data_IF_671130179957
#
_entry.id   IF_671130179957
#
_cell.length_a   1.000
_cell.length_b   1.000
_cell.length_c   1.000
_cell.angle_alpha   90.00
_cell.angle_beta   90.00
_cell.angle_gamma   90.00
#
_symmetry.space_group_name_H-M   'P 1'
#
loop_
_entity.id
_entity.type
_entity.pdbx_description
1 polymer ?
#
# COMPACT_ATOMS: atom_id res chain seq x y z
N UNK A 1 16.83 18.64 -8.09
CA UNK A 1 17.08 18.25 -6.87
C UNK A 1 18.44 17.70 -6.13
N UNK A 2 18.88 17.61 -5.41
CA UNK A 2 20.29 16.82 -5.14
C UNK A 2 19.65 15.93 -4.17
N UNK A 3 19.89 15.01 -4.81
CA UNK A 3 19.62 13.40 -3.73
C UNK A 3 20.59 13.14 -2.91
N UNK A 4 19.96 12.79 -1.47
CA UNK A 4 20.77 13.66 -0.27
C UNK A 4 21.30 12.48 -0.03
N UNK A 5 20.80 11.15 -0.65
CA UNK A 5 22.16 9.74 -0.13
C UNK A 5 21.74 8.51 -1.49
N UNK A 6 23.12 8.98 -2.21
CA UNK A 6 23.34 8.00 -3.40
C UNK A 6 23.44 6.40 -3.19
N UNK A 7 23.85 6.15 -1.80
CA UNK A 7 23.90 4.82 -1.84
C UNK A 7 22.70 3.90 -0.84
N UNK A 8 21.85 4.42 -0.51
CA UNK A 8 20.86 3.93 -0.33
C UNK A 8 19.56 4.04 -1.50
N UNK A 9 19.63 5.05 -1.97
CA UNK A 9 18.79 5.00 -3.19
C UNK A 9 19.40 4.03 -4.15
N UNK A 10 20.74 3.86 -4.73
CA UNK A 10 21.31 2.64 -5.63
C UNK A 10 20.78 1.08 -4.98
N UNK A 11 20.87 1.04 -3.68
CA UNK A 11 20.20 0.14 -2.93
C UNK A 11 18.78 -0.79 -2.99
N UNK A 12 17.88 0.36 -3.16
CA UNK A 12 16.39 0.23 -3.52
C UNK A 12 16.26 0.08 -4.82
N UNK A 13 17.27 1.01 -5.94
CA UNK A 13 17.01 0.85 -7.09
C UNK A 13 17.31 -0.50 -7.49
N UNK A 14 18.25 -1.87 -6.81
CA UNK A 14 19.05 -2.61 -7.23
C UNK A 14 18.24 -3.54 -6.78
N UNK A 15 17.88 -3.53 -5.33
CA UNK A 15 16.93 -4.46 -4.75
C UNK A 15 15.35 -4.94 -5.72
N UNK A 16 15.20 -3.97 -6.32
CA UNK A 16 14.03 -4.70 -7.36
C UNK A 16 14.47 -5.69 -8.41
N UNK A 17 15.62 -4.73 -8.63
CA UNK A 17 16.09 -5.97 -10.01
C UNK A 17 16.56 -7.48 -9.70
N UNK A 18 16.67 -7.70 -8.24
CA UNK A 18 16.99 -8.76 -7.67
C UNK A 18 15.85 -9.55 -7.58
N UNK A 19 14.90 -8.88 -7.30
CA UNK A 19 12.96 -9.21 -6.76
C UNK A 19 12.63 -10.06 -7.98
N UNK A 20 12.93 -9.04 -9.48
CA UNK A 20 12.45 -9.45 -10.26
C UNK A 20 13.61 -10.51 -11.39
N UNK A 21 14.45 -10.73 -10.85
CA UNK A 21 15.19 -11.73 -11.32
C UNK A 21 16.53 -11.73 -12.39
N UNK A 22 16.69 -10.29 -12.50
CA UNK A 22 17.77 -9.48 -13.43
C UNK A 22 19.21 -9.78 -13.60
N UNK A 23 19.25 -9.47 -11.93
CA UNK A 23 20.94 -9.46 -11.01
C UNK A 23 20.16 -10.31 -9.64
N UNK A 24 21.07 -11.06 -9.41
CA UNK A 24 22.04 -11.96 -8.20
C UNK A 24 21.92 -11.15 -7.19
N UNK A 25 21.60 -11.84 -5.57
CA UNK A 25 21.34 -11.56 -4.35
C UNK A 25 23.20 -10.55 -3.90
N UNK A 26 23.88 -10.86 -5.13
CA UNK A 26 25.22 -10.31 -5.19
C UNK A 26 25.92 -8.77 -6.34
N UNK A 27 24.29 -8.59 -6.59
CA UNK A 27 24.54 -7.61 -7.68
C UNK A 27 24.86 -7.99 -8.79
N UNK A 28 25.65 -9.43 -9.54
CA UNK A 28 26.44 -9.69 -10.70
C UNK A 28 24.44 -10.02 -11.65
N UNK A 29 24.77 -9.86 -12.85
CA UNK A 29 24.14 -10.21 -13.75
C UNK A 29 23.59 -11.77 -13.74
N UNK A 30 21.95 -12.03 -14.03
CA UNK A 30 21.80 -13.17 -14.40
C UNK A 30 21.74 -13.70 -15.92
N UNK A 31 21.75 -14.75 -16.19
CA UNK A 31 21.39 -14.96 -17.71
C UNK A 31 20.20 -14.10 -18.15
N UNK A 32 18.88 -13.52 -17.37
CA UNK A 32 17.84 -13.01 -17.71
C UNK A 32 18.55 -11.34 -18.35
N UNK A 33 19.42 -11.22 -16.92
CA UNK A 33 19.95 -9.72 -17.00
C UNK A 33 21.27 -10.03 -18.27
N UNK A 34 21.56 -10.89 -18.67
CA UNK A 34 22.78 -10.76 -19.76
C UNK A 34 21.86 -10.71 -21.26
N UNK A 35 20.82 -11.25 -21.00
CA UNK A 35 19.50 -11.37 -22.46
C UNK A 35 19.13 -9.78 -22.57
N UNK A 36 18.70 -8.88 -21.36
CA UNK A 36 18.29 -7.63 -21.33
C UNK A 36 19.45 -6.71 -22.07
N UNK A 37 21.24 -7.05 -21.41
CA UNK A 37 22.06 -6.22 -21.55
C UNK A 37 22.34 -6.48 -23.44
N UNK A 38 21.88 -7.60 -24.02
CA UNK A 38 22.37 -7.72 -25.40
C UNK A 38 21.63 -7.10 -26.25
N UNK A 39 20.01 -7.26 -25.73
CA UNK A 39 19.58 -6.41 -26.47
C UNK A 39 19.33 -5.21 -26.67
N UNK A 40 20.15 -4.46 -25.46
CA UNK A 40 20.44 -3.27 -25.29
C UNK A 40 21.41 -2.28 -25.88
N UNK A 41 22.34 -3.20 -26.21
CA UNK A 41 23.72 -3.36 -26.57
C UNK A 41 23.69 -3.48 -28.28
N UNK A 42 22.86 -4.39 -28.64
CA UNK A 42 22.50 -4.44 -30.20
C UNK A 42 21.46 -3.30 -30.73
N UNK A 43 20.71 -2.57 -29.96
CA UNK A 43 19.64 -1.97 -30.67
C UNK A 43 18.63 -2.79 -30.90
N UNK A 44 18.50 -3.90 -30.62
CA UNK A 44 17.18 -4.71 -31.42
C UNK A 44 16.43 -4.81 -30.53
N UNK A 45 15.38 -3.96 -30.59
CA UNK A 45 13.84 -3.68 -29.79
C UNK A 45 13.09 -4.04 -30.40
N UNK A 46 12.95 -4.18 -31.69
CA UNK A 46 11.98 -4.49 -32.54
C UNK A 46 11.03 -6.22 -32.53
N UNK A 47 9.92 -6.12 -32.14
CA UNK A 47 8.81 -7.14 -31.63
C UNK A 47 9.12 -8.28 -32.47
N UNK A 48 9.29 -9.77 -31.69
CA UNK A 48 9.48 -11.31 -32.33
C UNK A 48 8.69 -11.94 -31.62
N UNK A 49 7.68 -11.59 -30.92
CA UNK A 49 6.90 -12.75 -29.78
C UNK A 49 5.46 -12.37 -30.23
N UNK A 50 4.75 -13.29 -29.71
CA UNK A 50 2.77 -13.27 -29.89
C UNK A 50 2.27 -11.99 -29.30
N UNK A 51 2.86 -11.15 -28.73
CA UNK A 51 2.67 -10.34 -28.37
C UNK A 51 2.61 -8.63 -28.61
N UNK A 52 3.41 -8.99 -29.62
CA UNK A 52 4.04 -8.04 -30.56
C UNK A 52 4.74 -6.41 -29.40
N UNK A 53 5.41 -7.17 -28.20
CA UNK A 53 6.20 -6.55 -27.12
C UNK A 53 7.09 -5.92 -27.71
N UNK A 54 7.72 -5.31 -27.51
CA UNK A 54 9.22 -4.96 -27.90
C UNK A 54 10.20 -5.85 -26.85
N UNK A 55 11.35 -6.31 -27.88
CA UNK A 55 12.21 -7.98 -26.99
C UNK A 55 12.48 -7.27 -25.49
N UNK A 56 12.99 -6.08 -25.37
CA UNK A 56 12.85 -6.16 -23.68
C UNK A 56 11.85 -5.99 -23.09
N UNK A 57 10.82 -5.85 -23.28
CA UNK A 57 9.75 -5.56 -22.76
C UNK A 57 8.78 -6.45 -22.63
N UNK A 58 9.25 -7.74 -23.60
CA UNK A 58 8.78 -9.31 -23.57
C UNK A 58 9.84 -9.82 -22.52
N UNK A 59 10.81 -9.39 -22.64
CA UNK A 59 11.60 -10.53 -21.36
C UNK A 59 11.11 -9.70 -20.06
N UNK A 60 11.11 -8.14 -19.34
CA UNK A 60 10.29 -7.90 -18.26
C UNK A 60 8.81 -8.34 -18.27
N UNK A 61 8.26 -8.40 -18.97
CA UNK A 61 6.83 -9.17 -19.10
C UNK A 61 6.78 -11.02 -18.42
N UNK A 62 8.04 -11.84 -18.75
CA UNK A 62 8.14 -13.14 -18.72
C UNK A 62 8.63 -13.09 -17.21
N UNK A 63 9.59 -12.31 -17.23
CA UNK A 63 9.92 -12.14 -15.31
C UNK A 63 8.94 -11.83 -13.89
N UNK A 64 7.98 -10.47 -14.66
CA UNK A 64 6.85 -10.62 -13.83
C UNK A 64 5.75 -11.32 -13.98
N UNK A 65 5.70 -12.47 -14.47
CA UNK A 65 4.55 -13.48 -14.32
C UNK A 65 5.50 -14.31 -13.58
N UNK A 66 6.60 -14.78 -13.13
CA UNK A 66 7.24 -15.91 -12.56
C UNK A 66 7.57 -15.27 -11.37
N UNK A 67 7.90 -13.68 -10.87
CA UNK A 67 8.08 -12.97 -9.72
C UNK A 67 7.19 -13.68 -8.42
N UNK A 68 7.61 -13.89 -7.66
CA UNK A 68 7.18 -14.18 -6.59
C UNK A 68 7.30 -14.16 -5.29
N UNK A 69 6.94 -13.48 -4.30
CA UNK A 69 7.13 -12.65 -3.06
C UNK A 69 6.67 -13.82 -1.90
N UNK A 70 7.30 -13.62 -0.78
CA UNK A 70 6.50 -13.96 0.33
C UNK A 70 6.03 -13.19 1.23
N UNK A 71 5.10 -13.08 1.50
CA UNK A 71 4.45 -12.49 2.60
C UNK A 71 3.61 -12.91 3.52
N UNK A 72 3.99 -13.00 4.88
CA UNK A 72 2.98 -13.86 6.07
C UNK A 72 3.18 -15.25 5.88
N UNK A 73 4.38 -15.69 5.94
CA UNK A 73 4.26 -17.19 4.96
C UNK A 73 3.75 -17.47 3.52
N UNK A 74 2.79 -16.83 3.00
CA UNK A 74 2.24 -16.91 1.86
C UNK A 74 2.87 -16.60 0.52
N UNK A 75 3.07 -17.55 -0.14
CA UNK A 75 3.69 -16.85 -1.73
C UNK A 75 2.44 -16.51 -2.62
N UNK A 76 2.97 -15.24 -3.38
CA UNK A 76 2.22 -14.45 -3.72
C UNK A 76 3.21 -14.31 -5.24
N UNK A 77 2.13 -13.89 -6.50
CA UNK A 77 3.28 -13.45 -7.47
C UNK A 77 2.07 -12.26 -8.29
N UNK A 78 2.88 -11.30 -7.44
CA UNK A 78 2.07 -9.84 -7.67
C UNK A 78 1.16 -9.56 -9.58
N UNK A 79 2.32 -10.05 -9.97
CA UNK A 79 1.93 -9.67 -11.42
C UNK A 79 0.67 -10.09 -11.79
N UNK A 80 -0.10 -11.74 -11.61
CA UNK A 80 -0.58 -12.44 -11.74
C UNK A 80 -1.97 -12.18 -10.74
N UNK A 81 -1.73 -11.37 -10.08
CA UNK A 81 -2.92 -10.99 -9.07
C UNK A 81 -3.47 -10.04 -9.75
N UNK A 82 -2.36 -8.75 -9.95
CA UNK A 82 -2.62 -7.58 -10.97
C UNK A 82 -3.35 -7.99 -12.25
N UNK A 83 -3.11 -9.05 -12.74
CA UNK A 83 -3.72 -9.71 -14.17
C UNK A 83 -5.16 -10.27 -14.56
N UNK A 84 -5.24 -10.66 -12.61
CA UNK A 84 -6.67 -10.99 -12.43
C UNK A 84 -7.44 -10.42 -12.09
N UNK A 85 -7.20 -9.10 -10.92
CA UNK A 85 -8.07 -7.65 -10.93
C UNK A 85 -8.25 -7.11 -12.46
N UNK A 86 -7.34 -7.08 -13.06
CA UNK A 86 -7.71 -6.62 -14.73
C UNK A 86 -8.52 -6.98 -15.89
N UNK A 87 -8.62 -8.63 -15.59
CA UNK A 87 -9.26 -8.89 -16.42
C UNK A 87 -10.54 -9.09 -16.01
N UNK A 88 -10.61 -8.89 -14.52
CA UNK A 88 -11.84 -9.18 -13.85
C UNK A 88 -13.13 -8.04 -13.93
N UNK A 89 -12.46 -6.84 -13.86
CA UNK A 89 -12.32 -5.87 -13.34
C UNK A 89 -12.60 -4.46 -14.73
N UNK A 90 -11.40 -4.65 -15.68
CA UNK A 90 -11.70 -4.31 -16.62
C UNK A 90 -10.19 -2.87 -16.50
N UNK A 91 -10.30 -2.29 -15.33
CA UNK A 91 -9.64 -1.53 -14.90
C UNK A 91 -9.35 -1.22 -13.39
N UNK A 92 -8.50 -0.87 -12.50
CA UNK A 92 -8.29 -0.52 -11.34
C UNK A 92 -7.80 1.59 -11.93
N UNK A 93 -8.89 1.95 -10.29
CA UNK A 93 -8.62 3.31 -9.73
C UNK A 93 -6.97 3.34 -9.77
N UNK A 94 -5.85 4.51 -9.39
CA UNK A 94 -4.89 4.63 -9.25
C UNK A 94 -4.95 4.18 -7.57
N UNK A 95 -5.97 4.65 -6.98
CA UNK A 95 -6.21 4.32 -5.22
C UNK A 95 -6.33 3.08 -4.95
N UNK A 96 -7.95 2.33 -6.41
CA UNK A 96 -7.41 1.05 -5.56
C UNK A 96 -6.20 0.01 -6.23
N UNK A 97 -5.20 0.34 -7.41
CA UNK A 97 -4.21 -0.46 -7.34
C UNK A 97 -3.06 0.17 -6.42
N UNK A 98 -3.13 1.28 -5.63
CA UNK A 98 -2.37 1.55 -4.47
C UNK A 98 -2.03 1.02 -3.36
N UNK A 99 -3.47 0.76 -3.07
CA UNK A 99 -4.04 0.44 -1.59
C UNK A 99 -4.62 -0.96 -1.57
N UNK A 100 -5.49 -1.12 -1.91
CA UNK A 100 -6.26 -2.95 -2.38
C UNK A 100 -5.42 -4.23 -2.76
N UNK A 101 -4.92 -3.79 -4.29
CA UNK A 101 -3.59 -4.63 -5.28
C UNK A 101 -2.91 -5.31 -4.20
N UNK A 102 -2.13 -4.53 -3.10
CA UNK A 102 -0.91 -4.76 -2.17
C UNK A 102 -1.61 -5.86 -1.15
N UNK A 103 -2.72 -5.37 -0.74
CA UNK A 103 -3.59 -6.52 0.02
C UNK A 103 -4.08 -8.28 -0.12
N UNK A 104 -3.94 -7.82 -1.61
CA UNK A 104 -4.10 -9.06 -2.04
C UNK A 104 -3.21 -10.52 -1.95
N UNK A 105 -2.79 -11.08 -1.12
CA UNK A 105 -1.83 -11.88 -0.67
C UNK A 105 -2.45 -13.46 -0.43
N UNK A 106 -3.23 -13.47 -0.91
CA UNK A 106 -4.01 -14.91 -0.63
C UNK A 106 -5.46 -15.17 -1.79
N UNK A 107 -5.54 -16.16 -1.94
CA UNK A 107 -7.42 -16.25 -2.59
C UNK A 107 -8.42 -15.60 -2.07
N UNK A 108 -8.28 -16.15 -0.94
CA UNK A 108 -9.47 -15.09 -0.24
C UNK A 108 -10.07 -13.74 -0.12
N UNK A 109 -8.96 -13.06 -0.15
CA UNK A 109 -8.78 -12.11 0.21
C UNK A 109 -8.39 -11.01 -0.96
N UNK A 110 -8.24 -11.87 -1.95
CA UNK A 110 -7.84 -11.05 -3.18
C UNK A 110 -9.68 -11.21 -4.26
N UNK A 111 -10.37 -12.36 -3.87
CA UNK A 111 -11.74 -12.35 -4.18
C UNK A 111 -12.50 -11.24 -3.59
N UNK A 112 -12.21 -11.27 -2.43
CA UNK A 112 -12.75 -9.97 -1.49
C UNK A 112 -12.64 -8.62 -1.67
N UNK A 113 -11.68 -8.40 -2.78
CA UNK A 113 -11.27 -7.22 -2.78
C UNK A 113 -11.84 -7.13 -3.99
N UNK A 114 -11.87 -8.03 -5.49
CA UNK A 114 -12.11 -8.36 -6.64
C UNK A 114 -14.04 -7.72 -6.45
N UNK A 115 -14.58 -8.62 -5.47
CA UNK A 115 -16.03 -7.97 -4.89
C UNK A 115 -16.25 -6.89 -4.44
N UNK A 116 -15.56 -6.08 -3.67
CA UNK A 116 -15.63 -5.12 -2.98
C UNK A 116 -15.34 -4.20 -4.54
N UNK A 117 -14.55 -4.52 -4.99
CA UNK A 117 -14.31 -3.16 -6.44
C UNK A 117 -15.92 -3.31 -7.11
N UNK A 118 -15.79 -4.65 -7.40
CA UNK A 118 -17.07 -4.47 -8.73
C UNK A 118 -18.48 -4.17 -8.10
N UNK A 119 -18.83 -4.22 -6.53
CA UNK A 119 -20.16 -4.09 -5.65
C UNK A 119 -20.12 -2.50 -5.97
N UNK A 120 -18.62 -2.06 -5.48
CA UNK A 120 -18.59 0.12 -5.49
C UNK A 120 -18.93 0.33 -6.65
N UNK A 121 -18.73 -0.48 -7.49
CA UNK A 121 -18.58 0.89 -9.43
C UNK A 121 -20.45 0.20 -9.91
N UNK A 122 -21.04 -0.31 -9.57
CA UNK A 122 -21.89 -1.38 -9.82
C UNK A 122 -23.54 -0.22 -9.19
N UNK A 123 -23.03 0.29 -8.16
CA UNK A 123 -23.93 1.33 -7.47
C UNK A 123 -25.58 0.63 -6.49
N UNK A 124 -24.99 -0.53 -6.88
CA UNK A 124 -25.65 -1.39 -5.64
C UNK A 124 -25.53 -1.27 -4.30
N UNK A 125 -26.37 -0.43 -3.61
CA UNK A 125 -26.45 0.33 -2.59
C UNK A 125 -26.51 -0.40 -0.87
N UNK A 126 -26.22 -1.41 -1.34
CA UNK A 126 -24.95 -2.58 -0.23
C UNK A 126 -24.09 -2.10 0.23
N UNK A 127 -23.41 -0.92 -0.40
CA UNK A 127 -22.31 -0.50 -0.17
C UNK A 127 -22.53 0.92 0.31
N UNK A 128 -23.31 1.45 1.67
CA UNK A 128 -23.43 3.21 2.11
C UNK A 128 -22.21 4.18 2.48
N UNK A 129 -22.41 5.09 1.91
CA UNK A 129 -21.66 5.70 1.21
C UNK A 129 -20.56 6.25 2.48
N UNK A 130 -20.23 5.32 3.48
CA UNK A 130 -18.84 5.54 4.21
C UNK A 130 -17.82 4.49 3.58
N UNK A 131 -18.21 3.83 2.91
CA UNK A 131 -17.04 1.95 2.45
C UNK A 131 -16.17 2.62 1.40
N UNK A 132 -15.14 3.07 2.13
CA UNK A 132 -14.15 4.01 1.18
C UNK A 132 -12.82 3.02 1.12
N UNK A 133 -11.69 2.85 0.58
CA UNK A 133 -10.58 2.51 0.25
C UNK A 133 -10.09 1.82 1.62
N UNK A 134 -10.51 2.97 2.69
CA UNK A 134 -9.92 2.82 4.14
C UNK A 134 -10.68 2.13 4.98
N UNK A 135 -11.93 1.45 4.58
CA UNK A 135 -12.44 1.28 5.17
C UNK A 135 -12.42 -1.12 4.83
N UNK A 136 -12.10 -0.53 3.40
CA UNK A 136 -11.42 -2.09 2.91
C UNK A 136 -9.87 -2.49 3.69
N UNK A 137 -9.19 -1.42 3.66
CA UNK A 137 -8.28 -1.90 4.52
C UNK A 137 -8.11 -2.26 5.99
N UNK A 138 -9.10 -1.46 6.70
CA UNK A 138 -9.41 -1.67 7.64
C UNK A 138 -10.13 -2.93 8.33
N UNK A 139 -10.54 -3.51 7.10
CA UNK A 139 -11.31 -4.70 7.20
C UNK A 139 -10.62 -5.81 7.10
N UNK A 140 -9.62 -5.64 6.07
CA UNK A 140 -8.23 -6.63 5.94
C UNK A 140 -7.21 -6.90 7.02
N UNK A 141 -6.81 -5.80 7.85
CA UNK A 141 -5.76 -6.10 9.03
C UNK A 141 -6.24 -6.02 9.89
N UNK A 142 -7.82 -5.64 10.20
CA UNK A 142 -8.68 -6.13 11.81
C UNK A 142 -8.93 -7.65 11.65
N UNK A 143 -9.18 -8.21 10.29
CA UNK A 143 -9.26 -9.91 9.99
C UNK A 143 -8.50 -10.68 10.52
N UNK A 144 -6.90 -9.96 10.80
CA UNK A 144 -5.49 -10.39 10.55
C UNK A 144 -5.35 -11.06 12.39
N UNK A 145 -5.00 -12.02 12.75
CA UNK A 145 -4.97 -12.49 14.24
C UNK A 145 -3.89 -11.46 15.33
N UNK A 146 -2.98 -11.03 14.85
CA UNK A 146 -2.01 -10.17 15.44
C UNK A 146 -2.48 -8.86 15.71
N UNK A 147 -3.40 -8.28 14.80
CA UNK A 147 -4.09 -7.02 15.04
C UNK A 147 -5.49 -7.28 16.15
N UNK A 148 -6.06 -8.14 15.80
CA UNK A 148 -7.02 -8.72 16.86
C UNK A 148 -6.76 -8.67 18.48
N UNK A 149 -5.46 -9.15 18.18
CA UNK A 149 -4.84 -9.16 19.81
C UNK A 149 -4.16 -7.97 20.15
N UNK A 150 -3.82 -6.95 19.16
CA UNK A 150 -3.16 -6.04 19.17
C UNK A 150 -4.47 -5.07 19.96
N UNK A 151 -5.47 -5.17 19.03
CA UNK A 151 -6.33 -4.23 19.42
C UNK A 151 -7.21 -4.38 20.64
N UNK A 152 -7.43 -5.74 21.20
CA UNK A 152 -7.85 -6.38 22.61
C UNK A 152 -6.96 -5.75 23.76
N UNK A 153 -4.88 -6.11 22.97
CA UNK A 153 -4.94 -5.31 24.56
C UNK A 153 -4.53 -4.14 25.04
N UNK A 154 -4.66 -3.23 23.66
CA UNK A 154 -5.26 -1.80 23.51
C UNK A 154 -6.14 -1.28 24.35
N UNK A 155 -7.57 -2.00 24.03
CA UNK A 155 -8.86 -1.50 24.45
C UNK A 155 -8.81 -1.83 26.20
N UNK A 156 -8.48 -2.77 26.48
CA UNK A 156 -8.29 -3.48 27.67
C UNK A 156 -7.20 -2.60 28.84
N UNK A 157 -6.34 -1.77 28.63
CA UNK A 157 -5.32 -1.35 28.94
C UNK A 157 -5.27 0.18 29.13
N UNK A 158 -4.42 0.70 30.50
CA UNK A 158 -4.26 2.22 30.17
C UNK A 158 -2.69 2.34 28.87
N UNK A 159 -2.96 3.70 28.86
CA UNK A 159 -2.17 3.81 26.92
C UNK A 159 -1.48 4.76 27.69
N UNK A 160 0.27 4.28 27.57
CA UNK A 160 1.42 4.46 28.27
C UNK A 160 2.62 3.81 26.59
N UNK A 161 3.39 4.68 26.93
CA UNK A 161 4.50 4.33 25.53
C UNK A 161 5.07 2.92 25.47
N UNK A 162 4.56 1.77 26.45
CA UNK A 162 4.86 0.39 26.15
C UNK A 162 4.08 0.08 25.90
N UNK A 163 2.68 -0.17 25.75
CA UNK A 163 1.47 -0.43 25.10
C UNK A 163 1.61 0.28 23.33
N UNK A 164 1.30 1.25 23.27
CA UNK A 164 1.78 1.99 22.04
C UNK A 164 2.91 1.44 20.87
N UNK A 165 4.16 1.10 22.03
CA UNK A 165 5.63 0.17 21.32
C UNK A 165 5.07 -0.84 21.05
N UNK A 166 4.21 -1.68 21.32
CA UNK A 166 3.37 -2.98 21.26
C UNK A 166 2.68 -2.94 20.76
N UNK A 167 1.48 -2.47 20.48
CA UNK A 167 0.28 -2.50 19.78
C UNK A 167 0.96 -2.13 18.12
N UNK A 168 1.80 -0.91 17.91
CA UNK A 168 1.96 -0.24 16.94
C UNK A 168 2.63 -1.12 15.68
N UNK A 169 3.36 -2.05 16.21
CA UNK A 169 3.64 -3.39 15.45
C UNK A 169 4.65 -3.06 14.30
N UNK A 170 4.93 -2.12 14.41
CA UNK A 170 6.39 -1.47 14.15
C UNK A 170 7.90 -2.54 13.20
N UNK A 171 7.99 -2.60 12.23
CA UNK A 171 8.78 -3.87 11.46
C UNK A 171 10.27 -3.33 11.93
N UNK A 172 10.68 -1.80 11.41
CA UNK A 172 11.64 -1.50 11.72
C UNK A 172 12.61 -1.42 13.18
N UNK A 173 11.99 -0.18 13.92
CA UNK A 173 12.01 -0.28 15.74
C UNK A 173 11.28 0.91 15.87
N UNK A 174 10.80 0.18 17.37
CA UNK A 174 9.79 0.11 18.27
C UNK A 174 9.53 1.74 18.63
N UNK A 175 11.05 2.54 18.48
CA UNK A 175 11.11 3.64 19.30
C UNK A 175 10.73 4.64 17.56
N UNK A 176 9.73 4.12 16.57
CA UNK A 176 9.44 5.42 15.75
C UNK A 176 7.70 5.20 16.01
N UNK A 177 7.56 4.61 16.97
CA UNK A 177 6.08 4.49 17.46
C UNK A 177 5.64 5.50 19.01
N UNK A 178 6.88 5.85 19.58
CA UNK A 178 7.04 7.24 20.62
C UNK A 178 6.46 8.21 20.42
N UNK A 179 6.08 8.53 19.05
CA UNK A 179 5.60 9.73 18.58
C UNK A 179 4.24 9.68 18.82
N UNK A 180 3.39 8.50 18.81
CA UNK A 180 2.10 7.97 19.61
C UNK A 180 1.87 8.65 20.75
N UNK A 181 2.56 8.61 21.37
CA UNK A 181 1.89 8.83 23.19
C UNK A 181 1.51 10.39 23.34
N UNK A 182 2.72 11.23 23.41
CA UNK A 182 1.97 12.75 22.80
C UNK A 182 1.44 13.48 21.96
N UNK A 183 0.92 12.28 20.93
CA UNK A 183 -0.36 12.65 20.10
C UNK A 183 -1.67 11.94 20.99
N UNK A 184 -1.44 10.95 21.38
CA UNK A 184 -2.77 10.21 22.07
C UNK A 184 -3.12 11.26 23.26
N UNK A 185 -2.67 11.76 23.97
CA UNK A 185 -2.83 12.48 25.26
C UNK A 185 -3.31 13.99 24.70
N UNK A 186 -2.92 14.24 23.61
CA UNK A 186 -2.83 15.49 23.05
C UNK A 186 -4.72 15.75 22.18
N UNK A 187 -4.91 14.40 21.84
CA UNK A 187 -6.12 14.56 20.99
C UNK A 187 -7.25 14.01 21.89
N UNK A 188 -6.97 13.34 22.74
CA UNK A 188 -7.42 13.03 24.11
C UNK A 188 -7.96 14.17 24.92
N UNK A 189 -7.06 14.88 25.08
CA UNK A 189 -7.31 16.53 25.62
C UNK A 189 -8.74 17.41 24.91
N UNK A 190 -8.13 17.42 23.69
CA UNK A 190 -8.74 18.31 22.67
C UNK A 190 -10.32 17.36 22.38
N UNK A 191 -10.36 16.56 22.00
CA UNK A 191 -11.45 15.63 20.98
C UNK A 191 -12.59 15.13 22.19
N UNK A 192 -11.67 14.23 23.29
CA UNK A 192 -12.58 13.84 23.96
C UNK A 192 -12.87 15.07 25.53
N UNK A 193 -11.89 15.47 25.96
CA UNK A 193 -12.28 16.16 27.04
C UNK A 193 -12.76 17.95 26.78
N UNK A 194 -12.72 18.13 25.31
CA UNK A 194 -12.94 19.50 25.19
C UNK A 194 -11.62 20.44 25.12
N UNK A 195 -10.37 20.31 25.79
CA UNK A 195 -9.63 21.11 26.20
C UNK A 195 -9.00 21.77 24.26
N UNK A 196 -10.03 22.63 23.68
CA UNK A 196 -9.61 23.49 22.54
C UNK A 196 -8.17 24.07 23.08
N UNK A 197 -7.57 24.98 23.91
CA UNK A 197 -6.05 25.32 23.91
C UNK A 197 -5.32 24.48 24.28
N UNK A 198 -5.30 23.39 23.88
CA UNK A 198 -4.09 22.70 23.91
C UNK A 198 -3.89 22.17 22.07
N UNK A 199 -5.14 22.83 21.06
CA UNK A 199 -5.01 22.45 19.57
C UNK A 199 -3.66 22.70 19.06
N UNK A 200 -2.78 23.99 19.57
CA UNK A 200 -2.02 24.01 19.16
C UNK A 200 -0.67 23.18 19.35
N UNK A 201 -0.41 22.50 20.19
CA UNK A 201 -0.05 21.23 20.65
C UNK A 201 0.06 20.30 20.11
N UNK A 202 -1.76 19.54 20.04
CA UNK A 202 -2.14 18.46 19.37
C UNK A 202 -1.64 18.62 17.66
N UNK A 203 -1.67 19.48 17.31
CA UNK A 203 -0.73 19.99 15.97
C UNK A 203 0.71 19.58 15.91
N UNK A 204 1.33 20.23 17.00
CA UNK A 204 2.96 20.30 17.18
C UNK A 204 3.31 18.45 16.97
N UNK A 205 2.56 17.73 17.88
CA UNK A 205 2.79 16.06 17.95
C UNK A 205 2.19 15.44 16.78
N UNK A 206 1.65 16.00 15.64
CA UNK A 206 1.61 15.66 14.37
C UNK A 206 2.80 15.74 13.34
N UNK A 207 3.71 16.38 13.41
CA UNK A 207 4.98 17.15 13.36
C UNK A 207 6.18 16.18 13.42
N UNK A 208 6.00 15.38 14.49
CA UNK A 208 7.17 14.38 14.77
C UNK A 208 7.07 13.07 14.34
N UNK A 209 5.93 13.13 12.99
CA UNK A 209 5.67 11.29 12.17
C UNK A 209 6.10 12.35 10.60
N UNK A 210 6.56 10.87 9.93
CA UNK A 210 6.73 11.36 8.50
C UNK A 210 6.02 12.05 7.95
N UNK A 211 6.23 12.57 7.07
CA UNK A 211 5.20 13.52 6.36
C UNK A 211 3.88 12.85 6.03
N UNK A 212 3.76 11.54 5.58
CA UNK A 212 2.67 10.88 4.83
C UNK A 212 2.02 10.89 6.37
N UNK A 213 2.62 10.05 7.33
CA UNK A 213 1.76 9.82 8.34
C UNK A 213 1.04 10.78 9.53
N UNK A 214 2.19 11.92 9.52
CA UNK A 214 1.70 13.18 9.75
C UNK A 214 0.45 14.42 8.99
N UNK A 215 0.73 14.17 7.79
CA UNK A 215 0.05 14.74 6.93
C UNK A 215 -1.25 14.70 7.00
N UNK A 216 -1.77 12.92 7.60
CA UNK A 216 -2.62 12.21 7.56
C UNK A 216 -3.63 12.50 8.45
N UNK A 217 -3.04 12.75 9.56
CA UNK A 217 -3.52 12.86 10.89
C UNK A 217 -3.84 14.44 10.70
N UNK A 218 -3.15 15.46 10.40
CA UNK A 218 -2.98 16.76 10.01
C UNK A 218 -4.16 17.22 9.18
N UNK A 219 -4.84 16.25 8.07
CA UNK A 219 -6.25 15.97 7.01
C UNK A 219 -6.99 15.83 7.96
N UNK A 220 -7.25 14.58 8.54
CA UNK A 220 -8.26 14.11 9.83
C UNK A 220 -8.72 15.85 10.74
N UNK A 221 -7.68 16.05 11.60
CA UNK A 221 -7.85 17.00 12.75
C UNK A 221 -8.11 18.55 12.69
N UNK A 222 -7.37 19.08 11.35
CA UNK A 222 -7.58 20.06 11.25
C UNK A 222 -7.89 20.82 9.16
N UNK A 223 -8.41 21.84 9.20
CA UNK A 223 -8.74 22.97 7.84
C UNK A 223 -7.77 23.56 7.47
N UNK A 224 -6.35 23.89 8.44
CA UNK A 224 -5.55 24.13 8.05
C UNK A 224 -3.92 23.90 8.55
N UNK A 225 -3.31 24.36 7.72
CA UNK A 225 -1.69 23.54 8.24
C UNK A 225 -0.62 25.07 8.85
N UNK A 226 -1.50 25.75 9.55
CA UNK A 226 -1.22 27.44 10.28
C UNK A 226 -1.64 26.82 11.97
N UNK A 227 -0.55 26.29 12.15
CA UNK A 227 -0.40 26.09 13.40
C UNK A 227 -0.96 27.65 14.38
N UNK A 228 -0.07 28.45 14.20
CA UNK A 228 -0.77 30.09 14.25
C UNK A 228 -2.31 29.88 14.42
N UNK A 229 -2.75 29.59 13.46
CA UNK A 229 -4.23 29.60 13.15
C UNK A 229 -4.80 29.27 14.24
N UNK A 230 -4.36 27.96 14.34
CA UNK A 230 -5.27 26.94 15.01
C UNK A 230 -4.88 27.48 16.63
N UNK A 231 -3.52 27.96 17.24
CA UNK A 231 -3.92 28.74 18.50
C UNK A 231 -4.47 29.53 18.68
N UNK A 232 -4.68 30.80 17.36
CA UNK A 232 -5.56 31.58 17.46
C UNK A 232 -6.65 31.46 18.01
N UNK A 233 -7.58 30.34 17.18
CA UNK A 233 -8.97 30.68 16.63
C UNK A 233 -9.13 28.66 16.66
N UNK A 234 -8.82 27.84 17.79
CA UNK A 234 -9.16 26.24 17.68
C UNK A 234 -10.37 25.77 16.76
N UNK A 235 -11.31 26.33 17.61
CA UNK A 235 -12.55 25.99 17.57
C UNK A 235 -13.18 26.42 16.19
N UNK A 236 -12.91 27.08 15.43
CA UNK A 236 -12.76 27.23 13.62
C UNK A 236 -12.21 25.93 13.33
N UNK A 237 -10.99 26.02 13.10
CA UNK A 237 -9.52 25.08 12.77
C UNK A 237 -9.30 23.48 13.10
N UNK A 238 -9.94 23.24 14.31
CA UNK A 238 -9.97 22.19 14.68
C UNK A 238 -11.38 21.03 13.65
N UNK A 239 -10.83 20.31 13.24
CA UNK A 239 -12.45 19.77 12.29
C UNK A 239 -12.87 19.01 13.06
N UNK A 240 -14.64 19.06 13.06
CA UNK A 240 -15.42 18.04 13.35
C UNK A 240 -15.04 16.68 13.18
N UNK A 241 -14.78 15.47 14.08
CA UNK A 241 -14.40 13.97 13.81
C UNK A 241 -14.82 13.04 14.60
N UNK A 242 -14.48 11.61 14.52
CA UNK A 242 -15.51 10.66 15.13
C UNK A 242 -14.65 10.36 16.82
N UNK A 243 -13.57 11.01 17.16
CA UNK A 243 -12.65 11.38 17.96
C UNK A 243 -13.89 12.54 19.01
N UNK A 244 -14.55 13.37 18.77
CA UNK A 244 -14.91 14.20 19.35
C UNK A 244 -16.84 13.61 19.83
N UNK A 245 -17.09 12.81 18.92
CA UNK A 245 -18.04 11.94 19.13
C UNK A 245 -18.20 10.47 19.89
N UNK A 246 -16.64 10.38 19.64
CA UNK A 246 -16.62 8.99 21.27
C UNK A 246 -17.53 8.98 22.49
N UNK A 247 -18.60 8.23 22.94
CA UNK A 247 -19.37 8.18 23.66
C UNK A 247 -18.64 7.81 25.02
N UNK A 248 -17.33 7.18 25.06
CA UNK A 248 -16.74 6.74 26.20
C UNK A 248 -15.53 6.69 25.58
N UNK A 249 -14.09 6.30 26.78
CA UNK A 249 -12.36 6.34 26.94
C UNK A 249 -12.26 5.25 25.93
N UNK A 250 -13.49 3.83 25.78
CA UNK A 250 -13.34 2.70 25.25
C UNK A 250 -13.62 2.90 23.76
N UNK A 251 -14.16 3.76 22.98
CA UNK A 251 -14.95 4.23 21.98
C UNK A 251 -13.84 4.85 21.13
N UNK A 252 -12.84 5.88 21.95
CA UNK A 252 -11.76 6.89 21.53
C UNK A 252 -10.74 6.18 21.30
N UNK A 253 -9.89 4.81 22.18
CA UNK A 253 -9.39 4.36 22.23
C UNK A 253 -9.42 2.92 20.44
N UNK A 254 -10.39 2.98 20.24
CA UNK A 254 -10.97 1.98 19.34
C UNK A 254 -10.92 2.71 17.80
N UNK A 255 -11.32 4.11 18.12
CA UNK A 255 -11.36 4.92 16.96
C UNK A 255 -9.59 5.49 16.71
N UNK A 256 -8.69 5.35 17.80
CA UNK A 256 -7.46 6.00 17.85
C UNK A 256 -6.57 4.87 17.35
N UNK A 257 -6.73 3.35 17.79
CA UNK A 257 -6.31 2.17 16.93
C UNK A 257 -6.27 1.90 15.83
N UNK A 258 -7.53 1.99 15.40
CA UNK A 258 -7.83 1.64 13.91
C UNK A 258 -6.91 3.01 13.16
N UNK A 259 -7.30 4.61 13.25
CA UNK A 259 -6.82 5.47 12.43
C UNK A 259 -5.47 5.32 12.20
N UNK A 260 -4.72 4.56 13.57
CA UNK A 260 -3.06 4.67 13.19
C UNK A 260 -2.99 4.05 12.73
N UNK A 261 -3.72 2.70 12.73
CA UNK A 261 -3.00 1.65 11.34
C UNK A 261 -3.30 1.72 10.39
N UNK A 262 -4.19 2.22 10.09
CA UNK A 262 -5.18 2.69 8.46
C UNK A 262 -3.72 3.72 8.17
N UNK A 263 -3.22 4.64 9.24
CA UNK A 263 -2.11 5.38 8.26
C UNK A 263 -1.16 5.01 8.16
N UNK A 264 -0.64 4.25 8.51
CA UNK A 264 0.91 3.06 8.74
C UNK A 264 0.68 2.57 7.40
N UNK A 265 -0.89 2.09 7.11
CA UNK A 265 -0.64 1.43 6.33
C UNK A 265 -0.66 1.86 4.97
N UNK A 266 -1.62 2.92 5.00
CA UNK A 266 -1.77 3.47 3.54
C UNK A 266 -0.02 4.64 3.21
N UNK A 267 0.70 4.92 4.11
CA UNK A 267 2.32 5.32 4.01
C UNK A 267 2.41 4.25 3.82
N UNK A 268 2.80 3.15 4.09
CA UNK A 268 3.50 1.92 3.91
C UNK A 268 3.21 1.39 2.31
N UNK A 269 1.71 1.29 1.87
CA UNK A 269 1.70 1.12 1.00
C UNK A 269 1.69 2.00 -0.27
N UNK A 270 1.72 3.14 -0.16
CA UNK A 270 1.59 4.41 -1.28
C UNK A 270 3.19 4.37 -1.21
N UNK A 271 4.26 4.26 -0.53
CA UNK A 271 5.82 4.02 -0.46
C UNK A 271 6.31 2.89 -1.75
N UNK A 272 5.48 1.63 -1.80
CA UNK A 272 5.64 0.43 -2.73
C UNK A 272 5.41 1.34 -3.80
N UNK A 273 4.26 2.00 -4.31
CA UNK A 273 3.43 2.35 -5.55
C UNK A 273 4.55 2.70 -6.99
N UNK A 274 5.20 3.91 -6.22
CA UNK A 274 6.61 4.27 -7.64
C UNK A 274 7.42 2.83 -8.26
N UNK A 275 7.21 2.27 -7.16
CA UNK A 275 8.71 1.08 -7.74
C UNK A 275 7.74 0.36 -8.49
N UNK A 276 6.97 -0.44 -7.96
CA UNK A 276 5.73 -1.51 -8.79
C UNK A 276 5.15 -1.12 -10.13
N UNK A 277 5.32 -0.02 -10.00
CA UNK A 277 4.52 0.87 -11.51
C UNK A 277 5.77 0.86 -12.56
N UNK A 278 6.65 1.42 -11.37
CA UNK A 278 8.25 1.47 -12.57
C UNK A 278 8.72 -0.15 -13.60
N UNK A 279 8.53 -1.17 -12.84
CA UNK A 279 8.83 -2.37 -13.14
C UNK A 279 8.09 -2.61 -13.86
N UNK A 280 6.20 -3.02 -13.95
CA UNK A 280 5.21 -2.93 -14.68
C UNK A 280 5.05 -2.37 -15.81
N UNK A 281 5.66 -1.05 -15.49
CA UNK A 281 5.42 -0.53 -17.20
C UNK A 281 6.92 -0.86 -18.06
N UNK A 282 7.77 -1.40 -17.52
CA UNK A 282 8.79 -2.15 -18.54
C UNK A 282 8.73 -3.26 -19.22
N UNK A 283 7.24 -4.09 -19.16
CA UNK A 283 6.34 -4.88 -19.85
C UNK A 283 5.79 -4.61 -20.72
N UNK A 284 5.43 -3.01 -20.96
CA UNK A 284 4.54 -2.46 -22.00
C UNK A 284 3.32 -3.40 -21.80
N UNK A 285 2.74 -3.89 -20.83
CA UNK A 285 1.70 -4.94 -21.11
C UNK A 285 0.53 -4.07 -20.26
N UNK A 286 0.56 -2.96 -19.65
CA UNK A 286 -0.34 -2.43 -18.20
C UNK A 286 -0.25 -0.95 -18.89
N UNK A 287 -1.15 -0.41 -18.66
CA UNK A 287 -1.50 1.27 -19.28
C UNK A 287 -1.33 1.83 -18.07
N UNK A 288 -0.97 3.29 -17.75
CA UNK A 288 -1.28 4.09 -16.61
C UNK A 288 -1.58 5.24 -17.16
N UNK A 289 -2.85 5.83 -17.04
CA UNK A 289 -3.41 6.94 -17.91
C UNK A 289 -4.48 7.60 -17.29
N UNK A 290 -4.75 8.54 -16.99
CA UNK A 290 -5.86 8.96 -16.70
C UNK A 290 -7.27 8.60 -15.62
N UNK A 291 -5.69 8.23 -14.24
CA UNK A 291 -5.99 7.80 -13.06
C UNK A 291 -6.76 6.45 -13.29
N UNK A 292 -6.31 6.06 -14.51
CA UNK A 292 -6.44 4.45 -14.41
C UNK A 292 -5.33 3.74 -14.42
N UNK A 293 -5.00 2.11 -14.03
CA UNK A 293 -4.44 0.96 -14.45
C UNK A 293 -5.10 0.03 -15.34
N UNK A 294 -4.79 0.15 -16.36
CA UNK A 294 -5.60 -1.64 -17.13
C UNK A 294 -4.60 -2.30 -18.30
N UNK A 295 -5.12 -3.23 -18.89
CA UNK A 295 -4.40 -3.90 -19.89
C UNK A 295 -4.01 -2.94 -21.06
N UNK A 296 -3.00 -3.32 -21.83
CA UNK A 296 -2.64 -2.77 -22.89
C UNK A 296 -3.90 -3.94 -23.97
N UNK A 297 -4.47 -3.64 -25.18
CA UNK A 297 -5.02 -4.59 -26.08
C UNK A 297 -4.52 -5.92 -26.09
N UNK A 298 -3.37 -6.21 -26.78
CA UNK A 298 -2.88 -7.20 -26.94
C UNK A 298 -2.68 -8.53 -25.74
N UNK A 299 -2.14 -7.54 -24.27
CA UNK A 299 -1.97 -8.20 -23.45
C UNK A 299 -3.41 -8.68 -22.69
N UNK A 300 -4.64 -7.37 -23.25
CA UNK A 300 -5.86 -8.10 -22.65
C UNK A 300 -6.58 -9.10 -22.91
N UNK A 301 -6.43 -9.18 -24.57
CA UNK A 301 -6.86 -10.51 -25.19
C UNK A 301 -6.14 -11.72 -25.20
N UNK A 302 -4.60 -11.66 -24.73
CA UNK A 302 -4.19 -12.39 -24.23
C UNK A 302 -4.61 -13.02 -22.78
N UNK A 303 -5.16 -12.24 -21.79
CA UNK A 303 -5.34 -13.02 -20.31
C UNK A 303 -6.76 -13.05 -20.39
N UNK A 304 -7.69 -12.67 -21.28
CA UNK A 304 -8.94 -12.73 -21.73
C UNK A 304 -9.17 -14.29 -21.60
N UNK A 305 -9.73 -15.03 -20.47
CA UNK A 305 -10.29 -16.51 -20.32
C UNK A 305 -8.89 -17.38 -19.57
N UNK A 306 -7.68 -16.91 -19.85
CA UNK A 306 -6.73 -17.64 -19.29
C UNK A 306 -7.25 -17.13 -17.89
N UNK A 307 -7.50 -16.40 -17.37
CA UNK A 307 -7.01 -15.56 -15.37
C UNK A 307 -7.55 -17.50 -14.69
N UNK A 308 -8.70 -17.80 -15.17
CA UNK A 308 -9.19 -18.72 -14.23
C UNK A 308 -8.11 -20.08 -13.99
N UNK A 309 -7.42 -19.96 -15.19
CA UNK A 309 -6.49 -21.06 -14.94
C UNK A 309 -5.03 -20.38 -14.18
N UNK A 310 -4.92 -18.98 -14.81
CA UNK A 310 -3.77 -18.83 -13.38
C UNK A 310 -3.99 -17.92 -12.45
N UNK A 311 -5.05 -18.19 -11.94
CA UNK A 311 -5.35 -17.25 -10.49
C UNK A 311 -5.14 -18.34 -9.39
N UNK A 312 -5.02 -19.99 -9.88
CA UNK A 312 -4.47 -21.00 -8.69
C UNK A 312 -3.25 -20.43 -8.73
N UNK A 313 -2.39 -20.55 -9.74
CA UNK A 313 -0.65 -20.21 -9.63
C UNK A 313 -0.09 -19.27 -8.97
N UNK A 314 -1.44 -18.25 -8.97
CA UNK A 314 -0.53 -16.83 -8.50
C UNK A 314 -0.44 -16.72 -7.05
N UNK A 315 -0.81 -17.87 -6.52
CA UNK A 315 -0.81 -17.97 -5.00
C UNK A 315 0.16 -19.23 -4.57
N UNK A 316 0.99 -19.41 -5.69
CA UNK A 316 2.35 -20.76 -5.21
C UNK A 316 3.67 -19.96 -5.76
N UNK A 317 4.51 -20.57 -5.16
CA UNK A 317 6.13 -20.40 -5.50
C UNK A 317 6.26 -20.17 -6.98
N UNK A 318 6.92 -19.95 -7.58
CA UNK A 318 7.23 -20.18 -8.98
C UNK A 318 8.44 -21.21 -9.06
N UNK A 319 8.24 -22.00 -9.82
CA UNK A 319 10.02 -22.55 -9.67
C UNK A 319 10.81 -21.60 -10.45
N UNK A 320 11.92 -21.79 -10.06
CA UNK A 320 13.29 -21.12 -10.46
C UNK A 320 13.49 -21.78 -12.25
N UNK A 321 12.97 -21.07 -13.03
CA UNK A 321 13.56 -22.02 -14.29
C UNK A 321 14.08 -21.10 -15.02
N UNK A 322 15.16 -21.77 -15.32
CA UNK A 322 16.34 -21.32 -16.77
C UNK A 322 15.84 -21.13 -17.55
N UNK A 323 16.15 -20.35 -18.48
CA UNK A 323 15.47 -19.99 -19.77
C UNK A 323 15.97 -20.67 -21.15
N UNK A 324 14.76 -22.23 -20.80
CA UNK A 324 14.17 -23.24 -21.40
C UNK A 324 12.84 -22.67 -21.73
#
# INVERSE_FOLDING_TARGET
MKRKNKSKDARETTSGLVDIGLISDERLLTEVGKVLLAISKSGSFAPDNVLQLPKDSYVYFKQLLKTSCSMDGKNVRPFLVLSYLLDRLGNLTFDEYTYLLPLCIDKETTLKIAEYIAGSRSGDGRLTDTAGIDDMILRVLMSMDNYRKAEALFLENEVDRELLRTVGMNRKSRSYDDAYEPLYRKLYEVCFEGKMKSAGELYKSTTSFQNKIGGQWRRLLFDTTSAKAIEKDPARHVKRNGFQEAADEREFKYLFFRTMHLFKAKSTLSDYQDLNKRYIKNSDTVLFEDGMVKFDIVPKHFFRGRMSRLFSPAFEKAAVVSLN
#
